data_IF_243394373300
#
_entry.id   IF_243394373300
#
_cell.length_a   1.000
_cell.length_b   1.000
_cell.length_c   1.000
_cell.angle_alpha   90.00
_cell.angle_beta   90.00
_cell.angle_gamma   90.00
#
_symmetry.space_group_name_H-M   'P 1'
#
loop_
_entity.id
_entity.type
_entity.pdbx_description
1 polymer ?
#
# COMPACT_ATOMS: atom_id res chain seq x y z
N UNK A 1 7.90 -19.56 -19.73
CA UNK A 1 7.90 -20.36 -18.29
C UNK A 1 6.34 -20.68 -18.26
N UNK A 2 6.40 -22.43 -18.48
CA UNK A 2 5.02 -23.23 -18.27
C UNK A 2 4.83 -22.55 -16.88
N UNK A 3 3.50 -22.29 -17.40
CA UNK A 3 2.50 -22.42 -15.21
C UNK A 3 2.60 -23.28 -14.56
N UNK A 4 2.45 -23.53 -13.92
CA UNK A 4 2.65 -24.02 -12.56
C UNK A 4 1.32 -24.77 -12.10
N UNK A 5 0.61 -25.65 -11.87
CA UNK A 5 -1.09 -25.19 -11.04
C UNK A 5 -0.58 -25.81 -10.00
N UNK A 6 -1.57 -25.62 -8.95
CA UNK A 6 -1.27 -25.67 -7.45
C UNK A 6 -1.44 -27.62 -6.82
N UNK A 7 -2.19 -28.07 -8.07
CA UNK A 7 -2.74 -29.62 -8.03
C UNK A 7 -1.14 -30.03 -8.30
N UNK A 8 -0.43 -30.03 -9.36
CA UNK A 8 0.55 -30.39 -9.57
C UNK A 8 1.55 -30.02 -8.48
N UNK A 9 1.79 -29.29 -7.34
CA UNK A 9 2.91 -29.03 -6.41
C UNK A 9 2.70 -30.20 -5.08
N UNK A 10 1.84 -30.85 -5.26
CA UNK A 10 1.86 -32.38 -4.24
C UNK A 10 1.33 -31.75 -2.85
N UNK A 11 0.65 -30.62 -2.77
CA UNK A 11 -0.16 -29.78 -1.83
C UNK A 11 -0.88 -30.78 -0.87
N UNK A 12 -1.42 -30.66 0.41
CA UNK A 12 -2.56 -31.39 1.36
C UNK A 12 -3.60 -30.89 0.81
N UNK A 13 -4.59 -31.94 0.81
CA UNK A 13 -5.82 -31.51 -0.20
C UNK A 13 -6.14 -30.39 0.89
N UNK A 14 -6.75 -30.39 2.42
CA UNK A 14 -7.07 -29.32 2.95
C UNK A 14 -6.27 -27.83 2.50
N UNK A 15 -5.05 -27.72 2.23
CA UNK A 15 -4.79 -26.74 1.86
C UNK A 15 -4.84 -26.02 -0.09
N UNK A 16 -4.55 -27.42 -0.71
CA UNK A 16 -5.38 -26.90 -1.92
C UNK A 16 -6.92 -26.37 -2.10
N UNK A 17 -7.26 -26.66 -1.33
CA UNK A 17 -9.00 -27.04 -1.23
C UNK A 17 -9.36 -25.02 -0.68
N UNK A 18 -8.42 -24.90 0.09
CA UNK A 18 -8.16 -23.38 0.44
C UNK A 18 -7.74 -22.78 -0.26
N UNK A 19 -6.87 -22.85 -1.58
CA UNK A 19 -5.94 -22.21 -2.12
C UNK A 19 -7.21 -21.94 -3.30
N UNK A 20 -8.03 -23.18 -3.51
CA UNK A 20 -8.70 -22.75 -4.90
C UNK A 20 -10.25 -22.37 -4.47
N UNK A 21 -10.73 -22.15 -3.23
CA UNK A 21 -11.77 -21.33 -2.73
C UNK A 21 -11.06 -19.59 -2.74
N UNK A 22 -9.40 -19.35 -2.24
CA UNK A 22 -9.43 -17.96 -2.43
C UNK A 22 -9.05 -17.73 -3.96
N UNK A 23 -9.24 -18.50 -4.79
CA UNK A 23 -9.39 -18.15 -6.48
C UNK A 23 -8.09 -18.65 -7.49
N UNK A 24 -7.25 -18.57 -6.51
CA UNK A 24 -5.95 -19.11 -7.36
C UNK A 24 -5.90 -20.48 -8.20
N UNK A 25 -5.85 -20.15 -9.36
CA UNK A 25 -6.17 -21.18 -10.47
C UNK A 25 -4.63 -21.52 -10.48
N UNK A 26 -3.56 -20.87 -10.61
CA UNK A 26 -2.36 -21.11 -10.97
C UNK A 26 -0.98 -20.58 -10.08
N UNK A 27 0.19 -21.17 -9.56
CA UNK A 27 1.23 -20.25 -9.07
C UNK A 27 1.44 -19.19 -9.79
N UNK A 28 2.06 -18.83 -9.03
CA UNK A 28 3.03 -17.84 -9.80
C UNK A 28 4.13 -17.80 -9.45
N UNK A 29 5.16 -17.34 -10.33
CA UNK A 29 7.01 -17.72 -10.74
C UNK A 29 7.49 -17.47 -8.95
N UNK A 30 7.09 -16.92 -7.84
CA UNK A 30 8.17 -16.83 -6.48
C UNK A 30 7.51 -18.15 -5.89
N UNK A 31 6.06 -18.68 -6.14
CA UNK A 31 5.55 -19.68 -5.53
C UNK A 31 5.84 -20.96 -6.00
N UNK A 32 5.86 -21.26 -7.36
CA UNK A 32 6.10 -22.04 -8.19
C UNK A 32 7.93 -22.52 -7.76
N UNK A 33 8.38 -21.63 -7.34
CA UNK A 33 10.09 -22.11 -7.51
C UNK A 33 10.41 -22.18 -5.72
N UNK A 34 9.67 -21.55 -4.68
CA UNK A 34 9.75 -21.52 -3.49
C UNK A 34 9.26 -22.26 -2.59
N UNK A 35 8.15 -22.66 -2.94
CA UNK A 35 7.48 -23.95 -2.52
C UNK A 35 7.80 -25.23 -2.42
N UNK A 36 8.20 -25.69 -3.44
CA UNK A 36 9.22 -27.01 -3.50
C UNK A 36 10.29 -26.98 -2.90
N UNK A 37 11.19 -25.65 -3.03
CA UNK A 37 12.21 -25.57 -1.80
C UNK A 37 12.22 -25.73 -0.30
N UNK A 38 11.08 -25.12 -0.34
CA UNK A 38 10.82 -24.54 1.14
C UNK A 38 10.21 -26.34 1.89
N UNK A 39 9.15 -26.81 1.13
CA UNK A 39 8.72 -28.98 1.70
C UNK A 39 10.03 -29.23 1.50
N UNK A 40 10.99 -28.97 0.57
CA UNK A 40 12.75 -29.99 0.80
C UNK A 40 12.76 -30.18 2.29
N UNK A 41 13.15 -28.78 3.56
CA UNK A 41 13.68 -28.49 4.40
C UNK A 41 14.96 -27.09 4.16
N UNK A 42 14.91 -27.08 3.05
CA UNK A 42 16.16 -26.05 2.65
C UNK A 42 16.10 -24.62 3.12
N UNK A 43 16.76 -24.22 3.63
CA UNK A 43 16.75 -22.52 4.23
C UNK A 43 17.15 -21.87 2.28
N UNK A 44 16.18 -20.31 2.88
CA UNK A 44 15.97 -20.13 1.32
C UNK A 44 16.06 -18.46 1.70
N UNK A 45 16.62 -17.88 0.10
CA UNK A 45 16.68 -16.66 0.11
C UNK A 45 15.57 -16.46 -1.29
N UNK A 46 13.96 -15.49 -1.00
CA UNK A 46 13.17 -15.25 -1.65
C UNK A 46 13.45 -13.68 -2.56
N UNK A 47 13.99 -13.54 -3.47
CA UNK A 47 13.98 -12.46 -3.75
C UNK A 47 13.05 -12.02 -4.56
N UNK A 48 12.09 -10.97 -4.40
CA UNK A 48 10.93 -10.80 -5.13
C UNK A 48 10.03 -9.48 -4.30
N UNK A 49 9.17 -9.05 -5.31
CA UNK A 49 8.66 -7.71 -4.74
C UNK A 49 7.14 -7.83 -4.27
N UNK A 50 6.95 -6.71 -3.71
CA UNK A 50 5.28 -7.01 -3.15
C UNK A 50 4.41 -7.44 -3.65
N UNK A 51 3.20 -8.29 -3.26
CA UNK A 51 2.00 -8.28 -4.42
C UNK A 51 2.38 -9.62 -5.17
N UNK A 52 3.92 -10.01 -4.82
CA UNK A 52 3.78 -11.46 -6.00
C UNK A 52 3.75 -12.85 -5.51
N UNK A 53 2.78 -12.21 -4.46
CA UNK A 53 1.98 -13.57 -3.89
C UNK A 53 3.03 -14.20 -2.68
N UNK A 54 4.09 -13.88 -2.20
CA UNK A 54 5.46 -14.01 -1.03
C UNK A 54 4.24 -14.78 -0.22
N UNK A 55 3.47 -14.48 0.66
CA UNK A 55 2.76 -14.91 1.65
C UNK A 55 2.08 -16.53 1.66
N UNK A 56 1.81 -16.67 0.16
CA UNK A 56 1.33 -18.36 0.16
C UNK A 56 2.40 -19.03 -0.23
N UNK A 57 3.83 -18.59 -0.71
CA UNK A 57 4.76 -18.89 -1.21
C UNK A 57 5.37 -19.38 0.11
N UNK A 58 5.76 -18.83 0.91
CA UNK A 58 5.98 -19.41 2.55
C UNK A 58 4.99 -20.17 3.41
N UNK A 59 3.82 -19.59 3.11
CA UNK A 59 2.78 -19.59 4.28
C UNK A 59 2.21 -21.26 4.02
N UNK A 60 2.35 -21.94 2.07
CA UNK A 60 1.92 -23.33 2.14
C UNK A 60 3.01 -23.73 3.19
N UNK A 61 4.10 -24.02 2.43
CA UNK A 61 4.95 -25.46 2.84
C UNK A 61 5.23 -25.61 4.79
N UNK A 62 4.73 -23.47 5.45
CA UNK A 62 5.28 -23.83 6.77
C UNK A 62 3.29 -24.34 7.18
N UNK A 63 2.85 -24.28 6.27
CA UNK A 63 0.82 -24.87 7.39
C UNK A 63 1.33 -26.26 6.66
N UNK A 64 2.05 -27.04 5.93
CA UNK A 64 2.23 -28.50 5.73
C UNK A 64 3.06 -29.10 6.60
N UNK A 65 3.97 -28.63 7.44
CA UNK A 65 5.06 -28.64 8.83
C UNK A 65 4.01 -28.75 9.81
N UNK A 66 3.19 -28.43 10.06
CA UNK A 66 2.24 -27.83 11.44
C UNK A 66 1.59 -29.07 11.94
N UNK A 67 1.70 -29.37 13.28
CA UNK A 67 1.41 -30.42 13.91
C UNK A 67 0.54 -30.10 15.00
N UNK A 68 -1.18 -29.98 14.16
CA UNK A 68 -2.36 -29.43 15.52
C UNK A 68 -2.23 -30.21 16.63
N UNK A 69 -1.68 -30.90 17.15
CA UNK A 69 -1.76 -31.84 18.52
C UNK A 69 -0.69 -30.45 18.75
N UNK A 70 0.28 -30.60 18.71
CA UNK A 70 1.38 -29.61 19.39
C UNK A 70 0.99 -27.97 19.69
N UNK A 71 0.48 -28.22 20.90
CA UNK A 71 0.06 -26.15 21.35
C UNK A 71 0.97 -25.48 21.66
N UNK A 72 2.76 -25.70 21.64
CA UNK A 72 4.23 -24.77 20.99
C UNK A 72 3.90 -24.32 19.85
N UNK A 73 4.56 -23.39 19.95
CA UNK A 73 4.70 -22.12 19.38
C UNK A 73 6.08 -23.18 18.22
N UNK A 74 5.64 -23.33 16.90
CA UNK A 74 6.34 -24.27 16.07
C UNK A 74 7.00 -23.57 14.72
N UNK A 75 6.29 -21.97 14.70
CA UNK A 75 6.86 -21.30 13.59
C UNK A 75 6.60 -19.41 14.19
N UNK A 76 7.97 -18.85 13.45
CA UNK A 76 7.48 -17.69 13.59
C UNK A 76 7.95 -16.71 12.43
N UNK A 77 7.28 -15.72 12.47
CA UNK A 77 7.57 -15.18 10.95
C UNK A 77 7.17 -13.57 11.87
N UNK A 78 8.59 -13.24 10.98
CA UNK A 78 8.75 -11.41 11.40
C UNK A 78 8.59 -10.34 10.46
N UNK A 79 7.84 -9.34 10.33
CA UNK A 79 7.61 -8.51 9.72
C UNK A 79 8.26 -7.33 10.12
N UNK A 80 8.01 -6.16 8.51
CA UNK A 80 8.52 -4.69 9.47
C UNK A 80 7.11 -3.84 10.36
N UNK A 81 6.09 -4.26 9.93
CA UNK A 81 5.12 -3.43 10.39
C UNK A 81 3.79 -4.26 10.92
N UNK A 82 2.92 -3.33 11.76
CA UNK A 82 1.82 -4.20 12.46
C UNK A 82 0.63 -4.71 11.54
N UNK A 83 0.56 -4.03 10.02
CA UNK A 83 -0.06 -3.89 9.20
C UNK A 83 -0.29 -5.22 8.31
N UNK A 84 1.69 -5.54 8.42
CA UNK A 84 1.86 -6.71 7.50
C UNK A 84 1.31 -7.44 8.59
N UNK A 85 1.97 -7.72 9.47
CA UNK A 85 1.92 -8.82 10.25
C UNK A 85 0.15 -9.40 10.57
N UNK A 86 -0.78 -8.63 10.61
CA UNK A 86 -2.09 -8.71 11.04
C UNK A 86 -2.76 -9.56 9.28
N UNK A 87 -2.27 -8.40 8.13
CA UNK A 87 -2.40 -8.96 6.75
C UNK A 87 -1.53 -10.58 6.23
N UNK A 88 -0.22 -11.03 6.89
CA UNK A 88 0.06 -12.65 6.94
C UNK A 88 -0.94 -13.47 7.93
N UNK A 89 -1.21 -12.86 8.37
CA UNK A 89 -1.72 -13.82 9.82
C UNK A 89 -3.06 -13.96 9.37
N UNK A 90 -4.15 -13.04 8.86
CA UNK A 90 -5.47 -13.28 7.96
C UNK A 90 -5.48 -14.30 6.81
N UNK A 91 -3.78 -13.99 6.04
CA UNK A 91 -3.95 -14.94 4.65
C UNK A 91 -3.54 -16.47 5.09
N UNK A 92 -2.98 -16.36 6.38
CA UNK A 92 -2.20 -17.78 6.78
C UNK A 92 -3.62 -18.58 6.97
N UNK A 93 -4.80 -17.87 7.87
CA UNK A 93 -5.47 -18.48 7.89
C UNK A 93 -6.88 -18.89 7.28
N UNK A 94 -7.18 -18.34 5.85
CA UNK A 94 -7.50 -18.37 5.33
C UNK A 94 -6.94 -20.02 4.17
N UNK A 95 -5.74 -19.55 4.16
CA UNK A 95 -5.19 -20.78 3.67
C UNK A 95 -5.14 -22.09 4.43
N UNK A 96 -5.09 -21.77 6.03
CA UNK A 96 -5.65 -22.71 7.08
C UNK A 96 -7.24 -23.15 6.98
N UNK A 97 -7.94 -22.63 6.95
CA UNK A 97 -8.87 -22.49 6.73
C UNK A 97 -10.23 -23.83 6.91
N UNK A 98 -9.61 -25.31 6.22
CA UNK A 98 -9.83 -26.64 6.57
C UNK A 98 -8.94 -27.40 7.69
N UNK A 99 -7.66 -26.56 7.60
CA UNK A 99 -7.01 -27.27 9.07
C UNK A 99 -7.45 -26.97 10.49
N UNK A 100 -7.80 -27.74 11.30
CA UNK A 100 -8.77 -28.02 12.42
C UNK A 100 -6.75 -27.72 13.47
N UNK A 101 -7.30 -26.77 14.50
CA UNK A 101 -6.27 -27.01 15.48
C UNK A 101 -5.23 -26.15 15.28
N UNK A 102 -4.67 -25.71 14.22
CA UNK A 102 -3.62 -24.62 13.85
C UNK A 102 -4.17 -23.13 14.39
N UNK A 103 -3.82 -22.64 15.19
CA UNK A 103 -3.88 -21.34 15.80
C UNK A 103 -2.63 -20.10 15.58
N UNK A 104 -3.25 -19.03 14.39
CA UNK A 104 -2.04 -18.04 14.48
C UNK A 104 -2.31 -16.64 14.79
N UNK A 105 -1.36 -16.68 15.39
CA UNK A 105 -1.61 -15.08 15.96
C UNK A 105 -0.65 -14.01 16.19
N UNK A 106 -1.25 -12.49 15.49
CA UNK A 106 -0.93 -11.60 15.10
C UNK A 106 0.10 -10.85 16.71
N UNK A 107 1.41 -10.54 16.74
CA UNK A 107 2.26 -10.10 17.69
C UNK A 107 2.66 -8.71 17.10
N UNK A 108 2.16 -7.72 17.93
CA UNK A 108 2.89 -6.45 17.58
C UNK A 108 2.39 -5.50 18.70
N UNK A 109 3.03 -4.20 18.66
CA UNK A 109 2.94 -2.97 19.13
C UNK A 109 2.13 -2.12 19.08
N UNK A 110 1.04 -1.23 20.08
CA UNK A 110 0.64 -0.62 20.16
C UNK A 110 -0.94 -1.40 20.48
N UNK A 111 -0.90 -2.90 20.86
CA UNK A 111 -2.56 -3.36 21.26
C UNK A 111 -1.80 -3.77 22.69
N UNK A 112 -3.05 -3.83 23.78
CA UNK A 112 -2.27 -4.33 25.10
C UNK A 112 -1.96 -5.86 25.41
N UNK A 113 -0.38 -5.76 25.47
CA UNK A 113 -0.19 -7.33 25.74
C UNK A 113 -0.54 -8.15 26.96
N UNK A 114 -1.27 -7.60 27.60
CA UNK A 114 -1.71 -8.92 28.62
C UNK A 114 -2.57 -9.75 27.09
N UNK A 115 -3.64 -9.14 26.17
CA UNK A 115 -4.43 -9.82 25.29
C UNK A 115 -3.69 -10.81 24.68
N UNK A 116 -2.43 -10.40 24.34
CA UNK A 116 -1.52 -11.06 23.76
C UNK A 116 -1.13 -12.26 24.23
N UNK A 117 -0.96 -11.94 25.48
CA UNK A 117 -0.06 -13.25 26.85
C UNK A 117 -1.46 -13.89 26.64
N UNK A 118 -2.85 -13.93 26.73
CA UNK A 118 -3.60 -14.42 27.27
C UNK A 118 -3.76 -15.77 26.44
N UNK A 119 -3.55 -15.01 24.77
CA UNK A 119 -3.71 -16.00 23.48
C UNK A 119 -2.74 -16.86 23.74
N UNK A 120 -1.43 -16.36 23.70
CA UNK A 120 0.07 -17.28 23.81
C UNK A 120 -0.23 -18.60 25.11
N UNK A 121 -0.71 -18.30 26.00
CA UNK A 121 -1.11 -19.33 26.96
C UNK A 121 -2.41 -20.23 26.75
N UNK A 122 -3.36 -19.98 25.90
CA UNK A 122 -4.05 -20.67 25.05
C UNK A 122 -3.72 -21.48 24.17
N UNK A 123 -2.73 -21.59 23.78
CA UNK A 123 -1.67 -22.21 22.78
C UNK A 123 -1.30 -22.34 21.40
N UNK A 124 -0.74 -21.36 20.62
CA UNK A 124 -0.40 -21.04 19.18
C UNK A 124 0.97 -21.47 18.62
N UNK A 125 0.06 -21.80 17.75
CA UNK A 125 1.20 -22.79 16.34
C UNK A 125 2.41 -21.54 15.71
N UNK A 126 1.57 -20.57 15.32
CA UNK A 126 2.28 -19.82 14.38
C UNK A 126 1.92 -18.50 15.01
N UNK A 127 3.47 -17.61 15.19
CA UNK A 127 3.22 -16.23 15.49
C UNK A 127 3.47 -15.37 14.34
N UNK A 128 2.81 -14.86 13.91
CA UNK A 128 3.62 -12.99 13.03
C UNK A 128 3.57 -12.22 13.72
N UNK A 129 4.87 -11.83 13.72
CA UNK A 129 5.19 -10.59 14.26
C UNK A 129 6.32 -9.08 13.83
N UNK A 130 6.04 -8.25 14.62
CA UNK A 130 7.17 -7.50 14.55
C UNK A 130 8.13 -7.56 15.47
N UNK A 131 9.51 -7.35 14.91
CA UNK A 131 10.72 -7.40 15.89
C UNK A 131 10.64 -6.94 17.25
N UNK A 132 10.53 -5.93 17.86
CA UNK A 132 10.23 -5.09 18.64
C UNK A 132 9.22 -5.80 19.96
N UNK A 133 8.16 -6.34 19.60
CA UNK A 133 6.85 -6.84 20.49
C UNK A 133 7.43 -7.99 20.53
N UNK A 134 7.98 -8.84 19.31
CA UNK A 134 8.37 -10.42 19.74
C UNK A 134 9.39 -10.15 20.68
N UNK A 135 10.64 -9.49 20.51
CA UNK A 135 11.74 -9.28 21.80
C UNK A 135 10.92 -8.92 23.37
N UNK A 136 9.69 -8.25 23.54
CA UNK A 136 9.01 -7.88 24.40
C UNK A 136 8.59 -9.25 25.28
N UNK A 137 7.76 -10.40 24.19
CA UNK A 137 7.50 -11.25 24.71
C UNK A 137 8.49 -12.13 25.13
N UNK A 138 10.07 -12.57 24.28
CA UNK A 138 10.69 -13.29 25.08
C UNK A 138 11.22 -12.81 25.93
N UNK A 139 11.20 -11.55 25.97
CA UNK A 139 12.43 -11.65 27.71
C UNK A 139 11.22 -11.38 28.40
N UNK A 140 9.87 -11.41 28.09
CA UNK A 140 9.37 -12.07 29.22
C UNK A 140 8.71 -13.32 29.34
N UNK A 141 9.44 -13.96 28.89
CA UNK A 141 9.39 -15.61 28.56
C UNK A 141 7.60 -16.12 28.51
N UNK A 142 6.84 -15.29 27.35
CA UNK A 142 5.69 -15.73 27.40
C UNK A 142 5.30 -16.28 26.00
N UNK A 143 6.63 -16.05 24.98
CA UNK A 143 6.49 -16.90 23.74
C UNK A 143 7.70 -17.89 24.38
N UNK A 144 7.95 -18.69 23.96
CA UNK A 144 8.55 -20.10 23.89
C UNK A 144 9.10 -20.40 22.57
N UNK A 145 10.12 -20.43 22.59
CA UNK A 145 10.87 -20.56 21.44
C UNK A 145 11.31 -22.09 21.13
N UNK A 146 11.39 -23.07 22.03
CA UNK A 146 12.07 -24.33 22.45
C UNK A 146 11.43 -24.96 20.93
N UNK A 147 10.30 -25.21 20.56
CA UNK A 147 9.25 -25.94 19.52
C UNK A 147 9.33 -25.25 18.41
N UNK A 148 10.12 -24.28 17.86
CA UNK A 148 10.23 -23.35 16.79
C UNK A 148 11.17 -24.13 15.90
N UNK A 149 10.52 -24.40 14.80
CA UNK A 149 11.73 -25.38 13.75
C UNK A 149 11.78 -24.52 12.28
N UNK A 150 10.81 -23.66 12.39
CA UNK A 150 10.65 -22.55 10.99
C UNK A 150 10.29 -21.17 11.17
N UNK A 151 11.51 -20.42 10.83
CA UNK A 151 11.51 -18.79 10.95
C UNK A 151 11.34 -18.43 9.66
N UNK A 152 10.32 -17.42 9.30
CA UNK A 152 10.59 -16.64 8.05
C UNK A 152 10.53 -15.13 8.33
N UNK A 153 11.58 -14.45 7.50
CA UNK A 153 11.86 -12.70 7.94
C UNK A 153 11.34 -12.35 6.87
N UNK A 154 10.07 -12.07 6.41
CA UNK A 154 9.22 -11.24 5.17
C UNK A 154 9.81 -9.81 5.16
N UNK A 155 9.77 -9.18 3.61
CA UNK A 155 10.41 -7.42 3.63
C UNK A 155 11.56 -7.26 4.96
N UNK A 156 12.34 -8.17 4.64
CA UNK A 156 13.64 -8.42 5.96
C UNK A 156 14.38 -7.05 5.20
N UNK A 157 14.62 -6.73 4.01
CA UNK A 157 15.11 -5.28 3.52
C UNK A 157 14.38 -3.56 4.73
N UNK A 158 13.04 -3.86 4.05
CA UNK A 158 12.22 -3.02 5.55
C UNK A 158 12.71 -3.12 6.83
N UNK A 159 12.71 -4.70 7.32
CA UNK A 159 12.99 -4.19 8.46
C UNK A 159 14.31 -3.97 9.19
N UNK A 160 15.30 -4.00 7.97
CA UNK A 160 16.23 -3.29 8.21
C UNK A 160 16.25 -1.51 7.82
N UNK A 161 15.84 -1.27 6.97
CA UNK A 161 15.43 0.46 6.96
C UNK A 161 14.63 0.69 8.21
N UNK A 162 13.57 0.17 8.84
CA UNK A 162 13.52 0.58 10.12
C UNK A 162 14.31 0.41 11.09
N UNK A 163 15.21 -0.07 11.11
CA UNK A 163 16.08 -0.12 12.50
C UNK A 163 16.13 -1.26 13.14
N UNK A 164 15.81 -2.36 12.78
CA UNK A 164 15.50 -3.67 12.97
C UNK A 164 16.53 -4.85 13.13
N UNK A 165 18.14 -4.10 12.50
CA UNK A 165 18.80 -5.38 12.56
C UNK A 165 19.20 -5.80 13.44
N UNK A 166 20.04 -5.08 14.17
CA UNK A 166 19.71 -6.02 16.19
C UNK A 166 18.62 -6.71 16.76
N UNK A 167 17.47 -6.44 16.57
CA UNK A 167 16.43 -7.05 17.08
C UNK A 167 16.71 -8.28 16.27
N UNK A 168 16.62 -8.17 14.94
CA UNK A 168 16.43 -9.52 14.36
C UNK A 168 17.86 -10.50 14.59
N UNK A 169 18.96 -9.88 14.59
CA UNK A 169 19.39 -10.90 15.08
C UNK A 169 19.79 -11.41 16.39
N UNK A 170 19.25 -10.84 17.55
CA UNK A 170 19.12 -11.38 19.11
C UNK A 170 17.80 -11.99 18.80
N UNK A 171 16.87 -12.13 17.87
CA UNK A 171 15.59 -13.00 17.75
C UNK A 171 16.39 -14.41 17.39
N UNK A 172 16.81 -14.09 16.43
CA UNK A 172 17.82 -15.32 15.00
C UNK A 172 18.12 -16.13 16.68
N UNK A 173 19.38 -15.65 16.80
CA UNK A 173 19.96 -16.07 17.92
C UNK A 173 19.42 -17.09 19.58
N UNK A 174 18.14 -16.54 19.64
CA UNK A 174 17.38 -17.48 20.43
C UNK A 174 16.68 -18.40 20.18
N UNK A 175 16.91 -18.34 18.81
CA UNK A 175 15.84 -19.20 18.64
C UNK A 175 16.55 -21.03 18.06
N UNK A 176 16.20 -21.88 18.22
CA UNK A 176 17.07 -23.73 17.92
C UNK A 176 17.51 -23.23 16.86
N UNK A 177 18.73 -23.85 17.11
CA UNK A 177 19.98 -24.22 15.63
C UNK A 177 19.50 -25.30 14.83
N UNK A 178 18.25 -26.22 14.91
CA UNK A 178 18.18 -27.15 14.09
C UNK A 178 16.26 -26.57 13.55
N UNK A 179 16.66 -25.92 12.66
CA UNK A 179 15.68 -24.86 12.06
C UNK A 179 15.58 -24.43 10.59
N UNK A 180 14.61 -24.36 10.05
CA UNK A 180 14.98 -23.90 8.72
C UNK A 180 14.47 -22.62 8.75
N UNK A 181 15.37 -21.58 7.91
CA UNK A 181 15.45 -20.01 8.16
C UNK A 181 14.82 -19.76 6.71
N UNK A 182 13.80 -19.00 6.35
CA UNK A 182 13.79 -18.74 4.63
C UNK A 182 12.99 -17.06 5.44
N UNK A 183 14.40 -16.16 4.38
CA UNK A 183 13.86 -14.82 4.23
C UNK A 183 13.43 -14.47 3.23
N UNK A 184 12.34 -13.42 2.65
CA UNK A 184 11.84 -12.93 1.47
C UNK A 184 12.38 -11.18 1.92
N UNK A 185 13.02 -10.79 0.66
CA UNK A 185 13.69 -9.52 0.41
C UNK A 185 13.56 -8.78 -0.97
N UNK A 186 13.04 -7.66 -0.90
CA UNK A 186 12.82 -7.49 -2.62
C UNK A 186 14.59 -7.10 -2.82
N UNK A 187 15.52 -6.74 -2.33
CA UNK A 187 16.74 -5.91 -2.27
C UNK A 187 17.93 -7.07 -1.14
N UNK A 188 18.86 -6.83 -1.74
CA UNK A 188 19.68 -7.71 -0.90
C UNK A 188 21.12 -6.67 0.00
N UNK A 189 20.51 -5.53 0.29
CA UNK A 189 22.19 -4.98 1.02
C UNK A 189 22.79 -5.65 1.67
N UNK A 190 23.69 -5.46 1.93
CA UNK A 190 25.30 -6.37 2.59
C UNK A 190 25.04 -6.48 3.89
N UNK A 191 23.89 -5.75 5.42
CA UNK A 191 23.91 -6.38 5.84
C UNK A 191 22.70 -7.47 6.41
N UNK A 192 21.53 -7.54 5.08
CA UNK A 192 20.96 -8.59 4.60
C UNK A 192 21.38 -10.03 4.64
N UNK A 193 22.74 -9.61 3.60
CA UNK A 193 23.44 -10.72 3.06
C UNK A 193 24.21 -11.23 4.61
N UNK A 194 24.80 -10.83 5.11
CA UNK A 194 25.61 -11.02 6.35
C UNK A 194 24.42 -11.92 7.16
N UNK A 195 22.92 -11.28 7.74
CA UNK A 195 21.88 -11.77 8.38
C UNK A 195 21.70 -13.87 7.92
N UNK A 196 21.73 -13.44 6.89
CA UNK A 196 21.86 -14.42 5.74
C UNK A 196 23.39 -15.56 5.89
N UNK A 197 24.01 -15.22 5.77
CA UNK A 197 25.61 -15.68 5.86
C UNK A 197 25.40 -16.49 7.92
N UNK A 198 24.53 -15.87 8.73
CA UNK A 198 25.19 -16.05 10.14
C UNK A 198 23.99 -17.19 10.60
N UNK A 199 23.02 -16.83 9.81
CA UNK A 199 21.60 -17.52 10.60
C UNK A 199 20.86 -18.55 9.63
N UNK A 200 21.53 -18.63 8.09
CA UNK A 200 20.83 -19.39 7.36
C UNK A 200 22.40 -20.33 6.93
N UNK A 201 21.44 -21.83 6.89
CA UNK A 201 22.65 -23.30 6.41
C UNK A 201 22.64 -23.29 4.80
N UNK A 202 23.30 -23.39 4.27
CA UNK A 202 23.19 -23.55 2.85
C UNK A 202 21.82 -22.80 1.63
N UNK A 203 21.43 -21.64 1.78
CA UNK A 203 20.23 -21.18 1.47
C UNK A 203 20.00 -21.39 0.02
N UNK A 204 19.12 -21.38 -0.57
CA UNK A 204 18.56 -21.84 -1.74
C UNK A 204 18.31 -20.44 -2.54
N UNK A 205 18.95 -19.70 -3.54
CA UNK A 205 18.33 -18.27 -3.96
C UNK A 205 17.21 -18.83 -5.06
N UNK A 206 16.03 -18.19 -4.69
CA UNK A 206 14.78 -18.25 -5.60
C UNK A 206 14.78 -16.78 -5.89
N UNK A 207 14.83 -16.28 -6.76
CA UNK A 207 15.02 -15.38 -7.26
C UNK A 207 13.86 -14.71 -8.94
N UNK A 208 12.89 -13.96 -8.50
CA UNK A 208 11.96 -13.85 -9.43
C UNK A 208 12.71 -12.63 -9.76
N UNK A 209 13.69 -12.47 -11.32
CA UNK A 209 13.82 -11.85 -11.88
C UNK A 209 12.81 -11.41 -12.76
N UNK A 210 11.84 -10.43 -12.28
CA UNK A 210 11.76 -9.38 -13.36
C UNK A 210 12.60 -9.29 -14.46
N UNK A 211 12.97 -9.44 -15.49
CA UNK A 211 13.72 -8.99 -16.49
C UNK A 211 13.84 -6.86 -16.20
N UNK A 212 12.66 -6.63 -15.95
CA UNK A 212 12.45 -5.12 -15.52
C UNK A 212 11.66 -5.76 -14.31
N UNK A 213 12.13 -4.10 -13.71
CA UNK A 213 11.36 -3.57 -12.39
C UNK A 213 9.87 -3.57 -13.37
N UNK A 214 9.06 -4.11 -13.79
CA UNK A 214 7.99 -3.58 -14.19
C UNK A 214 7.10 -2.95 -13.08
N UNK A 215 7.61 -1.79 -13.10
CA UNK A 215 6.21 -0.98 -12.52
C UNK A 215 4.77 -1.35 -13.31
N UNK A 216 3.63 -1.54 -12.34
CA UNK A 216 2.56 -1.95 -13.18
C UNK A 216 2.15 -1.15 -14.00
N UNK A 217 1.57 -1.44 -15.25
CA UNK A 217 0.63 -0.35 -15.85
C UNK A 217 0.31 1.05 -15.47
N UNK A 218 1.55 1.70 -14.75
CA UNK A 218 1.31 2.97 -14.12
C UNK A 218 1.71 4.18 -15.55
N UNK A 219 1.14 4.94 -15.60
CA UNK A 219 1.45 6.07 -16.29
C UNK A 219 2.23 6.92 -15.32
N UNK A 220 3.08 7.66 -15.60
CA UNK A 220 3.95 8.25 -14.64
C UNK A 220 3.91 9.77 -15.22
N UNK A 221 3.58 10.67 -14.56
CA UNK A 221 3.78 12.33 -14.91
C UNK A 221 5.04 13.04 -13.67
N UNK A 222 5.14 13.98 -14.09
CA UNK A 222 5.66 14.89 -13.31
C UNK A 222 5.47 16.28 -13.82
N UNK A 223 5.39 17.45 -12.71
CA UNK A 223 4.96 18.53 -12.89
C UNK A 223 5.96 19.39 -12.23
N UNK A 224 6.69 20.24 -12.82
CA UNK A 224 7.78 21.45 -12.34
C UNK A 224 6.76 22.55 -11.49
N UNK A 225 6.94 22.53 -10.13
CA UNK A 225 6.37 23.30 -9.64
C UNK A 225 6.82 24.50 -7.99
N UNK A 226 6.64 25.10 -8.06
CA UNK A 226 7.15 26.38 -6.72
C UNK A 226 6.52 25.37 -5.89
N UNK A 227 7.12 25.28 -4.42
CA UNK A 227 7.16 24.79 -3.41
C UNK A 227 5.13 25.72 -2.87
N UNK A 228 5.19 26.46 -2.95
CA UNK A 228 3.76 26.92 -2.59
C UNK A 228 2.95 26.48 -3.47
N UNK A 229 2.56 26.39 -4.41
CA UNK A 229 1.87 25.76 -4.95
C UNK A 229 1.70 24.37 -5.56
N UNK A 230 2.67 23.55 -4.83
CA UNK A 230 1.85 22.15 -4.39
C UNK A 230 0.80 21.83 -4.72
N UNK A 231 -0.11 22.47 -3.64
CA UNK A 231 -1.46 21.87 -3.29
C UNK A 231 -2.36 22.44 -3.96
N UNK A 232 -2.37 23.50 -4.56
CA UNK A 232 -3.23 24.08 -5.72
C UNK A 232 -2.62 23.12 -7.19
N UNK A 233 -1.40 22.70 -7.44
CA UNK A 233 -1.42 21.87 -8.28
C UNK A 233 -2.01 20.82 -8.39
N UNK A 234 -1.84 19.79 -6.78
CA UNK A 234 -2.52 18.71 -6.79
C UNK A 234 -4.22 18.73 -6.82
N UNK A 235 -4.50 20.00 -6.37
CA UNK A 235 -6.18 20.08 -6.19
C UNK A 235 -6.56 20.53 -7.79
N UNK A 236 -5.62 20.97 -8.42
CA UNK A 236 -6.10 21.01 -10.07
C UNK A 236 -5.71 19.46 -11.09
N UNK A 237 -4.98 18.55 -10.04
CA UNK A 237 -4.95 17.60 -10.89
C UNK A 237 -5.98 16.39 -9.84
N UNK A 238 -6.58 16.35 -9.01
CA UNK A 238 -7.42 15.33 -8.57
C UNK A 238 -8.71 15.78 -8.93
N UNK A 239 -9.14 17.49 -9.33
CA UNK A 239 -10.19 17.58 -10.33
C UNK A 239 -10.14 17.54 -12.13
N UNK A 240 -8.85 17.15 -11.94
CA UNK A 240 -8.78 17.07 -13.96
C UNK A 240 -9.16 15.48 -14.01
N UNK A 241 -8.34 14.43 -12.95
CA UNK A 241 -8.45 12.86 -13.03
C UNK A 241 -9.38 12.54 -12.35
N UNK A 242 -10.43 12.94 -11.51
CA UNK A 242 -11.24 12.78 -10.47
C UNK A 242 -11.05 11.03 -9.83
N UNK A 243 -9.72 10.57 -9.39
CA UNK A 243 -9.51 9.48 -8.83
C UNK A 243 -10.72 9.28 -7.89
N UNK A 244 -11.59 7.76 -7.40
CA UNK A 244 -12.34 7.89 -6.67
C UNK A 244 -11.16 7.51 -5.28
N UNK A 245 -9.93 6.96 -5.08
CA UNK A 245 -9.38 6.70 -4.43
C UNK A 245 -7.83 7.06 -4.70
N UNK A 246 -7.00 7.90 -4.18
CA UNK A 246 -5.93 8.25 -3.86
C UNK A 246 -4.82 8.30 -2.76
N UNK A 247 -3.46 8.17 -3.21
CA UNK A 247 -2.26 8.05 -1.77
C UNK A 247 -1.96 9.32 -2.35
N UNK A 248 -1.43 10.32 -1.46
CA UNK A 248 -0.55 11.26 -1.85
C UNK A 248 0.66 11.17 -0.19
N UNK A 249 1.82 10.60 -0.88
CA UNK A 249 3.04 10.60 -0.13
C UNK A 249 3.89 11.92 -0.20
N UNK A 250 3.99 12.08 1.60
CA UNK A 250 4.82 13.36 1.90
C UNK A 250 6.13 12.63 2.70
N UNK A 251 7.32 13.49 2.77
CA UNK A 251 8.91 12.62 3.67
C UNK A 251 8.14 12.92 4.99
N UNK A 252 7.80 13.93 5.47
CA UNK A 252 7.55 14.42 7.16
C UNK A 252 6.29 14.46 7.33
N UNK A 253 6.02 14.01 8.84
CA UNK A 253 4.74 13.68 9.37
C UNK A 253 4.11 15.16 9.38
N UNK A 254 4.43 16.42 9.83
CA UNK A 254 4.42 17.84 9.77
C UNK A 254 3.71 17.92 8.34
N UNK A 255 4.49 17.93 7.14
CA UNK A 255 3.64 17.82 5.71
C UNK A 255 2.23 17.20 5.94
N UNK A 256 2.65 16.11 6.43
CA UNK A 256 1.12 15.18 6.14
C UNK A 256 0.06 16.09 6.76
N UNK A 257 -0.01 16.72 8.06
CA UNK A 257 -0.78 17.28 8.72
C UNK A 257 -1.24 18.67 8.00
N UNK A 258 -0.13 19.29 7.83
CA UNK A 258 -0.33 20.36 6.60
C UNK A 258 -1.01 19.93 5.50
N UNK A 259 -0.68 19.37 5.00
CA UNK A 259 -1.58 18.89 3.57
C UNK A 259 -3.02 18.52 3.38
N UNK A 260 -2.97 17.39 4.80
CA UNK A 260 -4.64 17.39 5.03
C UNK A 260 -5.43 18.36 5.42
N UNK A 261 -5.20 19.55 6.16
CA UNK A 261 -5.79 20.74 6.32
C UNK A 261 -6.01 21.43 5.46
N UNK A 262 -5.05 21.56 4.63
CA UNK A 262 -5.60 22.13 2.83
C UNK A 262 -6.05 21.65 1.97
N UNK A 263 -5.66 20.14 2.27
CA UNK A 263 -7.18 19.57 1.65
C UNK A 263 -8.59 19.54 2.08
N UNK A 264 -8.74 19.90 3.06
CA UNK A 264 -10.34 20.04 3.91
C UNK A 264 -10.76 21.30 3.83
N UNK A 265 -9.65 21.94 4.07
CA UNK A 265 -10.30 23.76 4.00
C UNK A 265 -10.86 23.67 2.67
N UNK A 266 -10.19 22.75 1.44
CA UNK A 266 -10.72 23.04 0.14
C UNK A 266 -11.57 22.06 -0.46
N UNK A 267 -12.88 21.37 0.94
CA UNK A 267 -13.46 20.29 0.54
C UNK A 267 -13.66 19.27 0.24
N UNK A 268 -12.30 18.75 0.11
CA UNK A 268 -11.83 16.85 -0.09
C UNK A 268 -11.08 16.86 1.02
N UNK A 269 -12.36 15.22 0.80
CA UNK A 269 -12.18 14.33 1.94
C UNK A 269 -11.30 13.38 2.04
N UNK A 270 -10.24 14.20 2.61
CA UNK A 270 -8.55 13.56 3.22
C UNK A 270 -8.30 13.33 4.48
N UNK A 271 -7.49 12.47 4.89
CA UNK A 271 -7.17 12.04 6.27
C UNK A 271 -5.59 11.85 6.15
N UNK A 272 -4.90 12.19 7.47
CA UNK A 272 -3.51 11.71 7.31
C UNK A 272 -3.32 10.22 7.88
N UNK A 273 -2.28 9.77 7.78
CA UNK A 273 -1.37 8.52 8.64
C UNK A 273 -0.05 8.64 8.27
N UNK A 274 0.52 8.65 9.48
CA UNK A 274 1.91 8.77 10.31
C UNK A 274 1.97 8.16 11.51
N UNK A 275 3.48 7.90 11.70
CA UNK A 275 3.77 7.12 13.26
C UNK A 275 2.84 8.01 14.60
N UNK A 276 3.02 9.17 14.66
CA UNK A 276 2.47 9.73 15.96
C UNK A 276 1.11 9.54 16.21
N UNK A 277 0.21 8.86 15.06
CA UNK A 277 -1.41 8.24 15.36
C UNK A 277 -1.13 6.94 16.49
N UNK A 278 -2.23 6.84 17.28
CA UNK A 278 -2.51 6.27 18.40
C UNK A 278 -3.00 5.14 17.24
N UNK A 279 -3.08 3.65 17.63
CA UNK A 279 -3.42 2.76 16.95
C UNK A 279 -4.99 2.68 16.12
N UNK A 280 -5.84 2.68 17.35
CA UNK A 280 -7.46 2.73 17.11
C UNK A 280 -7.50 4.19 16.41
N UNK A 281 -6.29 5.04 15.96
CA UNK A 281 -6.67 6.18 14.87
C UNK A 281 -6.78 6.20 12.86
N UNK A 282 -5.08 5.30 13.31
CA UNK A 282 -4.78 4.43 12.46
C UNK A 282 -5.60 3.64 11.68
N UNK A 283 -6.47 2.52 12.71
CA UNK A 283 -7.50 1.70 11.75
C UNK A 283 -8.38 2.49 11.95
N UNK A 284 -9.32 3.47 12.33
CA UNK A 284 -10.17 4.13 11.98
C UNK A 284 -10.06 4.81 10.33
N UNK A 285 -9.16 5.38 10.44
CA UNK A 285 -8.50 6.35 8.93
C UNK A 285 -8.34 5.01 7.89
N UNK A 286 -7.73 3.57 8.37
CA UNK A 286 -7.90 2.71 7.11
C UNK A 286 -8.85 2.34 6.95
N UNK A 287 -10.20 2.06 7.59
CA UNK A 287 -11.37 1.76 7.71
C UNK A 287 -12.25 2.56 7.13
N UNK A 288 -11.92 3.93 7.20
CA UNK A 288 -12.55 4.98 6.34
C UNK A 288 -12.06 4.85 4.75
N UNK A 289 -10.55 5.07 4.55
CA UNK A 289 -10.72 4.85 3.78
C UNK A 289 -10.82 3.90 2.40
N UNK A 290 -11.00 2.43 3.34
CA UNK A 290 -11.36 1.47 2.26
C UNK A 290 -12.86 1.24 2.22
N UNK A 291 -13.69 1.89 2.82
CA UNK A 291 -15.14 2.05 2.63
C UNK A 291 -15.41 2.89 1.87
N UNK A 292 -14.34 3.67 1.09
CA UNK A 292 -14.47 5.03 0.54
C UNK A 292 -15.09 6.55 0.76
N UNK A 293 -15.21 6.57 2.20
CA UNK A 293 -15.64 7.81 3.17
C UNK A 293 -14.27 8.73 2.68
N UNK A 294 -13.06 8.01 3.10
CA UNK A 294 -12.11 8.73 2.79
C UNK A 294 -11.36 8.60 1.39
N UNK A 295 -11.31 10.23 0.72
CA UNK A 295 -11.01 9.65 -0.94
C UNK A 295 -9.53 9.86 -1.22
N UNK A 296 -8.95 10.56 -0.28
CA UNK A 296 -7.49 11.30 -0.63
C UNK A 296 -6.24 10.84 1.08
N UNK A 297 -5.77 9.48 0.75
CA UNK A 297 -4.77 9.06 2.10
C UNK A 297 -3.80 9.69 1.77
N UNK A 298 -3.45 10.93 3.23
CA UNK A 298 -2.03 11.28 3.07
C UNK A 298 -1.15 10.74 3.75
N UNK A 299 -0.26 10.42 3.40
CA UNK A 299 1.00 9.21 4.53
C UNK A 299 2.44 9.71 4.41
N UNK A 300 3.24 9.33 5.59
CA UNK A 300 4.66 9.46 4.76
C UNK A 300 5.09 7.60 4.55
N UNK A 301 6.06 7.52 3.78
CA UNK A 301 6.75 6.34 3.42
C UNK A 301 6.47 4.86 4.63
N UNK A 302 6.96 5.22 5.95
CA UNK A 302 7.06 4.59 6.95
C UNK A 302 5.64 4.20 7.09
N UNK A 303 4.56 4.82 7.24
CA UNK A 303 3.37 4.25 7.77
C UNK A 303 2.63 4.24 6.73
N UNK A 304 2.54 4.31 5.40
CA UNK A 304 2.06 3.85 4.56
C UNK A 304 2.48 2.26 3.77
N UNK A 305 3.34 1.66 4.30
CA UNK A 305 4.17 0.35 4.72
C UNK A 305 3.46 -0.63 5.04
N UNK A 306 3.24 -1.69 4.73
CA UNK A 306 2.32 -2.94 5.14
C UNK A 306 0.99 -2.54 5.06
N UNK A 307 0.18 -1.63 4.47
CA UNK A 307 -1.41 -1.11 4.96
C UNK A 307 -1.61 -1.82 3.14
N UNK A 308 -2.34 -2.89 3.62
CA UNK A 308 -3.24 -3.24 2.80
C UNK A 308 -4.27 -1.79 1.84
N UNK A 309 -3.43 -0.89 1.52
CA UNK A 309 -4.20 0.05 0.03
C UNK A 309 -3.58 -0.39 -0.97
N UNK A 310 -4.02 -1.54 -1.89
CA UNK A 310 -3.57 -1.77 -3.14
C UNK A 310 -5.00 -1.43 -3.82
N UNK A 311 -4.86 -0.94 -5.22
CA UNK A 311 -6.01 -1.00 -5.84
C UNK A 311 -6.57 0.85 -5.77
N UNK A 312 -5.68 1.35 -5.48
CA UNK A 312 -5.81 3.27 -5.76
C UNK A 312 -5.45 3.58 -7.21
N UNK A 313 -6.38 4.29 -7.97
CA UNK A 313 -6.34 5.12 -8.83
C UNK A 313 -5.45 5.83 -9.18
N UNK A 314 -4.63 6.48 -8.27
CA UNK A 314 -4.03 7.77 -8.65
C UNK A 314 -2.94 7.48 -7.34
N UNK A 315 -1.59 7.79 -7.46
CA UNK A 315 -0.51 7.78 -6.37
C UNK A 315 0.22 9.52 -7.17
N UNK A 316 0.55 9.89 -5.90
CA UNK A 316 0.68 11.44 -5.95
C UNK A 316 2.10 11.49 -4.80
N UNK A 317 3.05 12.12 -5.97
CA UNK A 317 4.39 11.98 -5.16
C UNK A 317 4.46 13.53 -4.37
N UNK A 318 3.31 13.83 -3.46
CA UNK A 318 3.57 15.37 -3.15
C UNK A 318 5.17 15.85 -2.59
N UNK A 319 5.67 15.00 -1.86
CA UNK A 319 7.74 15.19 -2.12
C UNK A 319 8.10 13.71 -2.91
N UNK A 320 9.17 14.20 -3.54
CA UNK A 320 9.53 13.26 -4.18
C UNK A 320 10.64 12.41 -3.27
N UNK A 321 10.47 11.37 -3.24
CA UNK A 321 11.16 10.33 -2.34
C UNK A 321 12.65 10.24 -1.81
N UNK A 322 13.55 10.03 -0.92
CA UNK A 322 14.79 10.45 -0.60
C UNK A 322 15.73 9.16 -1.67
N UNK A 323 14.92 8.19 -1.44
CA UNK A 323 15.41 6.63 -1.82
C UNK A 323 14.47 6.52 -3.02
N UNK A 324 15.50 5.48 -4.22
CA UNK A 324 14.97 4.97 -5.51
C UNK A 324 13.80 4.09 -5.24
N UNK A 325 14.23 2.90 -4.62
CA UNK A 325 13.31 2.29 -4.51
C UNK A 325 12.14 2.72 -3.59
N UNK A 326 11.44 4.01 -2.55
CA UNK A 326 10.74 3.96 -2.19
C UNK A 326 9.52 4.72 -3.26
N UNK A 327 10.15 5.10 -4.59
CA UNK A 327 9.33 5.87 -5.49
C UNK A 327 8.44 4.28 -6.29
N UNK A 328 9.69 3.20 -6.11
CA UNK A 328 8.65 1.97 -6.89
C UNK A 328 7.95 1.45 -5.82
N UNK A 329 8.01 1.47 -4.45
CA UNK A 329 6.95 1.12 -3.52
C UNK A 329 5.83 1.84 -3.31
N UNK A 330 5.83 3.12 -3.51
CA UNK A 330 4.87 4.50 -3.89
C UNK A 330 3.83 3.74 -4.52
N UNK A 331 4.64 3.99 -6.10
CA UNK A 331 3.95 3.74 -7.50
C UNK A 331 2.80 2.33 -7.28
N UNK A 332 3.47 1.55 -6.83
CA UNK A 332 3.05 0.12 -6.33
C UNK A 332 1.82 0.42 -5.76
N UNK A 333 1.38 1.11 -5.26
CA UNK A 333 0.05 1.07 -4.68
C UNK A 333 -1.07 1.29 -5.94
N UNK A 334 -0.69 1.63 -6.79
CA UNK A 334 -1.52 1.51 -7.76
C UNK A 334 -1.59 0.46 -9.13
N UNK A 335 -2.52 0.43 -10.47
CA UNK A 335 -1.83 -0.27 -11.38
C UNK A 335 -1.89 -1.86 -11.16
N UNK A 336 -2.20 -2.66 -10.03
CA UNK A 336 -2.70 -3.72 -9.63
C UNK A 336 -3.59 -4.99 -10.06
N UNK A 337 -3.31 -6.03 -10.48
CA UNK A 337 -4.41 -6.91 -11.11
C UNK A 337 -4.64 -6.69 -12.70
N UNK A 338 -4.02 -5.87 -13.42
CA UNK A 338 -4.07 -5.69 -14.34
C UNK A 338 -4.66 -4.07 -15.18
N UNK A 339 -5.33 -3.52 -13.97
CA UNK A 339 -5.57 -2.53 -13.89
C UNK A 339 -4.49 -1.09 -14.57
N UNK A 340 -5.13 -0.12 -14.75
CA UNK A 340 -4.30 1.16 -15.04
C UNK A 340 -4.04 2.05 -13.85
N UNK A 341 -2.92 2.43 -13.68
CA UNK A 341 -2.97 3.09 -12.58
C UNK A 341 -2.05 4.69 -13.11
N UNK A 342 -2.27 5.79 -12.16
CA UNK A 342 -1.69 6.90 -12.80
C UNK A 342 -0.62 7.31 -11.41
N UNK A 343 0.39 7.90 -11.57
CA UNK A 343 1.37 8.38 -10.58
C UNK A 343 1.54 9.82 -11.29
N UNK A 344 1.56 10.96 -10.08
CA UNK A 344 1.84 12.21 -10.52
C UNK A 344 3.01 12.83 -9.92
N UNK A 345 3.79 12.93 -9.89
CA UNK A 345 5.34 13.65 -9.34
C UNK A 345 5.46 14.97 -9.05
N UNK A 346 5.28 15.92 -8.10
CA UNK A 346 5.79 17.28 -7.71
C UNK A 346 7.14 18.09 -7.63
N UNK A 347 7.73 18.05 -8.38
CA UNK A 347 8.84 18.73 -8.49
C UNK A 347 9.36 19.60 -8.20
N UNK A 348 10.43 20.39 -7.23
CA UNK A 348 10.90 21.22 -6.92
C UNK A 348 12.47 21.77 -7.49
N UNK A 349 12.48 22.53 -8.30
CA UNK A 349 14.21 22.72 -9.11
C UNK A 349 14.65 21.70 -8.83
N UNK A 350 15.58 21.45 -8.45
CA UNK A 350 16.76 20.42 -8.73
C UNK A 350 15.85 19.00 -8.00
N UNK A 351 14.96 18.58 -7.65
CA UNK A 351 14.23 17.25 -7.44
C UNK A 351 14.04 16.73 -9.10
N UNK A 352 13.62 17.65 -10.03
CA UNK A 352 13.59 17.13 -11.52
C UNK A 352 14.83 15.99 -11.83
N UNK A 353 15.94 16.18 -11.06
CA UNK A 353 17.73 15.55 -11.49
C UNK A 353 17.12 14.01 -11.01
N UNK A 354 16.47 14.43 -9.50
CA UNK A 354 16.47 13.05 -8.73
C UNK A 354 15.64 12.32 -9.78
N UNK A 355 14.43 12.56 -9.97
CA UNK A 355 13.55 12.09 -10.83
C UNK A 355 14.20 11.48 -12.52
N UNK A 356 15.07 11.84 -12.82
CA UNK A 356 15.97 11.56 -13.66
C UNK A 356 16.51 10.07 -13.28
N UNK A 357 17.28 10.13 -11.91
CA UNK A 357 18.07 8.94 -11.53
C UNK A 357 16.75 7.96 -11.27
N UNK A 358 15.82 8.31 -10.80
CA UNK A 358 15.02 7.07 -10.75
C UNK A 358 14.47 6.50 -11.71
N UNK A 359 13.80 7.20 -12.74
CA UNK A 359 14.26 6.73 -13.98
C UNK A 359 14.86 5.84 -14.51
N UNK A 360 16.13 6.19 -14.20
CA UNK A 360 17.49 5.33 -14.48
C UNK A 360 17.48 4.07 -13.97
N UNK A 361 17.43 4.21 -12.58
CA UNK A 361 16.87 2.87 -11.60
C UNK A 361 15.83 2.11 -11.76
N UNK A 362 14.79 2.78 -12.19
CA UNK A 362 13.14 1.89 -12.43
C UNK A 362 13.25 1.55 -14.06
N UNK A 363 13.97 2.14 -14.92
CA UNK A 363 14.22 1.57 -16.43
C UNK A 363 12.86 1.91 -17.00
N UNK A 364 12.40 2.98 -16.32
CA UNK A 364 10.83 3.50 -16.37
C UNK A 364 10.63 5.11 -17.23
N UNK A 365 9.63 5.70 -18.08
CA UNK A 365 9.61 6.19 -18.32
C UNK A 365 8.55 7.31 -17.38
N UNK A 366 9.01 8.63 -17.07
CA UNK A 366 8.15 9.91 -16.33
C UNK A 366 8.40 10.89 -17.33
N UNK A 367 7.16 11.07 -18.00
CA UNK A 367 6.74 12.57 -18.52
C UNK A 367 6.45 13.78 -17.97
N UNK A 368 7.26 14.82 -18.45
CA UNK A 368 7.01 16.17 -18.10
C UNK A 368 5.45 16.57 -18.37
N UNK A 369 4.53 17.31 -17.74
CA UNK A 369 3.62 17.81 -18.22
C UNK A 369 3.60 19.32 -17.96
N UNK A 370 2.85 20.19 -18.54
CA UNK A 370 2.22 21.00 -18.01
C UNK A 370 1.81 21.23 -16.51
N UNK A 371 1.62 22.45 -15.88
CA UNK A 371 1.09 22.13 -15.26
C UNK A 371 -0.82 22.78 -15.53
N UNK A 372 -1.69 22.07 -15.41
CA UNK A 372 -3.10 22.23 -15.89
C UNK A 372 -3.74 23.93 -15.70
N UNK A 373 -3.92 24.92 -16.64
CA UNK A 373 -4.41 25.58 -16.72
C UNK A 373 -6.04 26.16 -15.84
N UNK A 374 -6.38 26.85 -15.25
CA UNK A 374 -7.57 26.95 -14.43
C UNK A 374 -8.41 26.90 -15.13
N UNK A 375 -8.42 27.67 -16.74
CA UNK A 375 -9.51 27.52 -18.08
C UNK A 375 -9.93 25.48 -18.05
N UNK A 376 -8.78 24.71 -18.46
CA UNK A 376 -8.79 23.48 -18.54
C UNK A 376 -9.61 22.71 -17.33
N UNK A 377 -9.03 23.37 -16.25
CA UNK A 377 -10.01 22.52 -14.84
C UNK A 377 -11.45 23.11 -14.61
N UNK A 378 -11.44 24.57 -14.92
CA UNK A 378 -13.15 25.13 -15.01
C UNK A 378 -14.22 24.25 -16.19
N UNK A 379 -13.43 23.90 -17.01
CA UNK A 379 -13.89 23.47 -17.98
C UNK A 379 -14.12 22.01 -17.99
N UNK A 380 -13.32 20.95 -17.05
CA UNK A 380 -13.82 19.87 -16.99
C UNK A 380 -14.53 19.81 -15.72
N UNK A 381 -14.54 20.69 -14.84
CA UNK A 381 -15.56 20.88 -13.22
C UNK A 381 -17.06 21.28 -14.18
N UNK A 382 -16.89 21.99 -14.70
CA UNK A 382 -18.14 22.69 -14.95
C UNK A 382 -19.06 21.28 -15.75
N UNK A 383 -18.23 20.67 -16.82
CA UNK A 383 -18.90 19.32 -17.55
C UNK A 383 -19.72 18.58 -16.55
N UNK A 384 -18.75 18.30 -15.82
CA UNK A 384 -18.58 17.17 -14.60
C UNK A 384 -20.38 17.38 -14.02
N UNK A 385 -20.18 18.93 -13.34
CA UNK A 385 -21.56 19.69 -12.64
C UNK A 385 -23.06 19.39 -13.95
N UNK A 386 -22.65 19.73 -15.11
CA UNK A 386 -23.68 19.26 -16.24
C UNK A 386 -23.98 18.12 -16.38
N UNK A 387 -23.49 17.10 -16.43
CA UNK A 387 -23.52 15.99 -16.25
C UNK A 387 -24.15 15.35 -15.54
N UNK A 388 -23.83 15.94 -13.65
CA UNK A 388 -24.66 15.44 -12.74
C UNK A 388 -25.75 16.01 -12.89
N UNK A 389 -26.57 17.26 -13.17
CA UNK A 389 -27.83 18.13 -13.38
C UNK A 389 -28.57 17.19 -14.67
N UNK A 390 -27.82 17.07 -15.58
CA UNK A 390 -28.54 16.03 -16.56
C UNK A 390 -29.01 14.45 -16.25
N UNK A 391 -28.57 14.13 -15.71
CA UNK A 391 -29.02 12.56 -14.56
C UNK A 391 -30.04 13.55 -13.60
N UNK A 392 -30.55 14.09 -13.16
CA UNK A 392 -31.33 15.00 -12.42
C UNK A 392 -32.31 15.42 -13.20
N UNK A 393 -32.24 16.00 -14.04
CA UNK A 393 -33.44 16.52 -15.11
C UNK A 393 -34.15 14.86 -15.46
N UNK A 394 -33.53 13.78 -15.60
CA UNK A 394 -34.18 12.69 -16.08
C UNK A 394 -34.48 11.95 -15.37
N UNK A 395 -34.43 12.08 -13.58
CA UNK A 395 -34.91 10.98 -13.02
C UNK A 395 -36.35 11.91 -11.66
N UNK A 396 -35.97 12.58 -11.77
CA UNK A 396 -36.82 13.66 -10.39
C UNK A 396 -38.12 14.51 -11.08
N UNK A 397 -39.32 14.04 -10.71
CA UNK A 397 -40.68 14.67 -10.36
C UNK A 397 -40.87 15.98 -9.77
N UNK A 398 -40.15 16.17 -9.11
CA UNK A 398 -39.63 17.03 -7.38
C UNK A 398 -39.20 18.58 -8.36
N UNK A 399 -38.70 18.48 -9.92
CA UNK A 399 -38.47 19.31 -10.57
C UNK A 399 -39.29 20.73 -10.94
N UNK A 400 -40.65 19.85 -11.33
CA UNK A 400 -41.79 20.98 -11.35
C UNK A 400 -42.32 21.97 -10.70
N UNK A 401 -41.97 21.97 -9.32
CA UNK A 401 -42.31 22.60 -8.42
C UNK A 401 -41.28 23.91 -8.14
N UNK A 402 -39.91 23.38 -8.71
CA UNK A 402 -38.67 24.24 -8.53
C UNK A 402 -38.32 25.03 -9.74
N UNK A 403 -38.99 24.34 -11.05
CA UNK A 403 -39.59 25.30 -12.09
C UNK A 403 -40.56 26.45 -12.12
N UNK A 404 -41.88 26.19 -11.23
CA UNK A 404 -42.71 26.92 -10.86
C UNK A 404 -41.81 28.81 -10.15
N UNK A 405 -40.83 27.88 -8.78
CA UNK A 405 -40.55 29.16 -8.25
C UNK A 405 -39.49 29.69 -9.20
N UNK A 406 -38.56 29.24 -10.16
CA UNK A 406 -37.59 30.12 -11.12
C UNK A 406 -38.63 31.04 -12.13
N UNK A 407 -39.90 30.23 -12.62
CA UNK A 407 -40.75 30.93 -13.94
C UNK A 407 -40.68 32.14 -12.75
N UNK A 408 -41.74 32.38 -11.43
CA UNK A 408 -41.94 33.41 -10.98
C UNK A 408 -40.53 34.73 -11.00
N UNK A 409 -39.80 33.89 -10.18
CA UNK A 409 -39.01 35.22 -9.96
C UNK A 409 -37.86 35.41 -11.46
N UNK A 410 -37.80 34.67 -12.58
CA UNK A 410 -38.04 35.42 -14.05
C UNK A 410 -38.64 36.43 -14.57
N UNK A 411 -39.96 36.16 -14.37
CA UNK A 411 -40.94 37.43 -14.36
C UNK A 411 -41.22 38.81 -13.82
N UNK A 412 -40.36 38.67 -12.63
CA UNK A 412 -40.20 40.00 -11.96
C UNK A 412 -38.72 40.52 -11.70
N UNK A 413 -37.81 39.39 -12.24
CA UNK A 413 -36.60 40.17 -12.86
C UNK A 413 -36.24 40.36 -13.79
N UNK A 414 -35.03 41.20 -14.30
CA UNK A 414 -34.38 41.61 -15.59
C UNK A 414 -33.27 40.71 -15.82
N UNK A 415 -33.20 39.36 -15.83
CA UNK A 415 -32.02 38.82 -16.34
C UNK A 415 -32.92 37.49 -16.77
N UNK A 416 -31.86 36.40 -17.68
CA UNK A 416 -32.45 35.64 -18.36
C UNK A 416 -32.39 33.88 -18.10
N UNK A 417 -33.21 33.08 -17.82
CA UNK A 417 -32.61 31.56 -17.45
C UNK A 417 -31.33 30.81 -17.94
N UNK A 418 -30.90 31.72 -19.03
CA UNK A 418 -29.01 31.30 -19.13
C UNK A 418 -27.66 32.68 -18.48
N UNK A 419 -28.58 33.30 -17.81
CA UNK A 419 -27.92 34.09 -16.63
C UNK A 419 -28.06 33.45 -15.23
N UNK A 420 -29.06 33.01 -15.06
CA UNK A 420 -29.80 32.40 -13.78
C UNK A 420 -28.57 30.70 -13.81
N UNK A 421 -28.51 29.84 -14.83
CA UNK A 421 -27.87 28.76 -15.28
C UNK A 421 -26.31 29.14 -14.75
N UNK A 422 -26.00 29.91 -15.14
CA UNK A 422 -24.47 30.57 -15.26
C UNK A 422 -24.21 31.11 -13.75
N UNK A 423 -24.96 32.06 -13.16
CA UNK A 423 -25.21 31.41 -11.80
C UNK A 423 -25.06 30.56 -10.98
N UNK A 424 -25.82 29.85 -11.38
CA UNK A 424 -26.03 28.43 -10.31
C UNK A 424 -24.86 27.81 -10.56
N UNK A 425 -24.00 27.75 -11.76
CA UNK A 425 -23.08 26.65 -12.07
C UNK A 425 -21.46 27.10 -11.26
N UNK A 426 -21.43 28.45 -11.21
CA UNK A 426 -20.28 29.41 -10.80
C UNK A 426 -20.74 29.04 -9.17
N UNK A 427 -21.86 29.25 -8.55
CA UNK A 427 -21.74 28.87 -7.34
C UNK A 427 -21.50 27.31 -6.86
N UNK A 428 -21.95 26.53 -7.78
CA UNK A 428 -21.91 25.13 -7.95
C UNK A 428 -20.17 24.34 -7.72
N UNK A 429 -19.76 25.13 -8.84
CA UNK A 429 -18.10 25.38 -8.66
C UNK A 429 -16.83 25.82 -7.79
N UNK A 430 -17.70 26.90 -6.75
CA UNK A 430 -16.96 27.39 -6.04
C UNK A 430 -16.02 28.42 -6.69
N UNK A 431 -15.25 28.88 -5.71
CA UNK A 431 -14.29 30.31 -5.83
C UNK A 431 -12.84 29.35 -5.56
N UNK A 432 -12.17 27.97 -5.76
CA UNK A 432 -11.75 27.72 -4.61
C UNK A 432 -10.02 27.65 -5.49
N UNK A 433 -9.96 28.19 -6.73
CA UNK A 433 -8.61 28.12 -7.31
C UNK A 433 -7.76 29.59 -6.96
N UNK A 434 -6.66 29.28 -6.76
CA UNK A 434 -5.56 30.14 -6.96
C UNK A 434 -5.19 30.46 -8.37
N UNK A 435 -5.00 32.13 -8.71
CA UNK A 435 -4.62 32.06 -10.18
C UNK A 435 -2.67 32.20 -9.93
N UNK A 436 -2.29 31.07 -10.07
CA UNK A 436 -1.06 30.62 -10.66
C UNK A 436 -0.54 31.10 -12.16
N UNK A 437 -0.01 32.64 -11.79
CA UNK A 437 0.62 33.01 -12.87
C UNK A 437 1.35 32.37 -13.52
N UNK A 438 1.09 32.17 -14.92
CA UNK A 438 1.06 30.93 -16.37
C UNK A 438 2.70 30.68 -16.35
N UNK A 439 3.23 29.84 -15.90
CA UNK A 439 4.63 29.75 -15.90
C UNK A 439 5.37 28.92 -16.51
N UNK A 440 4.63 28.72 -17.45
CA UNK A 440 4.50 27.42 -18.95
C UNK A 440 5.04 27.55 -20.17
N UNK A 441 5.88 29.14 -19.98
CA UNK A 441 6.76 29.55 -21.14
C UNK A 441 8.14 29.60 -20.59
N UNK A 442 9.07 28.53 -19.99
CA UNK A 442 10.01 28.96 -20.33
C UNK A 442 10.49 27.50 -20.07
N UNK A 443 10.87 27.07 -21.60
CA UNK A 443 11.79 26.06 -22.43
C UNK A 443 11.96 25.45 -23.79
N UNK A 444 11.97 26.70 -24.67
CA UNK A 444 12.49 26.67 -25.89
C UNK A 444 13.90 27.34 -25.99
N UNK A 445 14.79 26.82 -25.39
CA UNK A 445 16.41 27.61 -26.13
C UNK A 445 17.04 26.27 -26.45
N UNK A 446 17.47 26.38 -27.69
CA UNK A 446 18.42 25.53 -28.67
C UNK A 446 19.51 25.22 -27.92
#
# INVERSE_FOLDING_TARGET
>A
METIRFDELNLDPRILRAVTDMGFEAASPIQAQAIPVEMEGHDMIGQAQTGTGKTAAFGIPLLMKMDPENRKTQAMILCPTRELAIQVAEELRRLAKYMSGIKILPVYGGQEIVKQIRSLKGGVQIIVGTPGRVMDHMRRKTIRTDAIHTVVLDEADEMLNMGFLEDMETILGELPEERQTVMFSATMPHAIAQIAQKFQKDPKMVQVVKKELTVPKVTQYYYEVKPRNKVEVMCRLLDLYSPKLSVAFCNTKKQVDELVQALQGRGYFAEGLHGDLKQEQRDRVMGSFRNGATEILVATDVAARGIDVDDVEAVFNYDIPQDDEYYVHRIGRTGRAGREGRAFSLAVGSEVYKLRDIQRFCKTKIVPQPIPSLDDVTAIKAEKILDDVQQHIGEDSSLERMTDIIEKRLLAEDYTSLELAAAFLKMAMGDDYEDIADEGKTASRP
#
